data_IF_794146232299
#
_entry.id   IF_794146232299
#
_cell.length_a   1.000
_cell.length_b   1.000
_cell.length_c   1.000
_cell.angle_alpha   90.00
_cell.angle_beta   90.00
_cell.angle_gamma   90.00
#
_symmetry.space_group_name_H-M   'P 1'
#
loop_
_entity.id
_entity.type
_entity.pdbx_description
1 polymer ?
#
# COMPACT_ATOMS: atom_id res chain seq x y z
N UNK A 1 5.70 -16.70 -6.70
CA UNK A 1 5.87 -15.36 -6.32
C UNK A 1 6.34 -15.02 -4.54
N UNK A 2 5.05 -15.07 -4.09
CA UNK A 2 4.97 -14.63 -2.59
C UNK A 2 6.04 -16.56 -1.83
N UNK A 3 5.92 -17.15 -1.75
CA UNK A 3 6.60 -18.49 -1.07
C UNK A 3 7.91 -18.12 -0.87
N UNK A 4 8.55 -17.67 -2.77
CA UNK A 4 9.96 -17.88 -2.82
C UNK A 4 10.46 -16.58 -1.89
N UNK A 5 9.55 -15.26 -2.20
CA UNK A 5 10.33 -13.89 -1.39
C UNK A 5 9.85 -14.11 -0.01
N UNK A 6 8.84 -14.47 0.71
CA UNK A 6 8.57 -14.86 2.29
C UNK A 6 9.45 -15.76 2.45
N UNK A 7 10.40 -17.01 1.98
CA UNK A 7 11.21 -17.86 2.40
C UNK A 7 12.82 -17.57 2.09
N UNK A 8 12.96 -16.45 1.47
CA UNK A 8 13.88 -15.73 1.64
C UNK A 8 14.24 -14.96 2.31
N UNK A 9 13.22 -14.50 3.47
CA UNK A 9 13.69 -13.75 4.87
C UNK A 9 13.61 -15.05 6.01
N UNK A 10 13.47 -16.19 5.45
CA UNK A 10 13.54 -17.38 6.93
C UNK A 10 15.19 -17.23 7.25
N UNK A 11 14.96 -16.64 8.45
CA UNK A 11 16.07 -16.50 9.41
C UNK A 11 16.49 -15.28 9.78
N UNK A 12 15.56 -14.63 8.84
CA UNK A 12 16.00 -12.93 9.11
C UNK A 12 14.74 -12.39 9.50
N UNK A 13 13.71 -13.16 10.38
CA UNK A 13 12.41 -12.29 10.82
C UNK A 13 13.35 -10.89 12.24
N UNK A 14 13.85 -11.00 12.78
CA UNK A 14 14.51 -10.45 13.62
C UNK A 14 14.45 -8.93 12.73
N UNK A 15 14.99 -8.79 11.25
CA UNK A 15 14.88 -7.51 10.58
C UNK A 15 13.74 -6.64 10.46
N UNK A 16 12.26 -7.63 10.88
CA UNK A 16 10.76 -7.10 10.84
C UNK A 16 11.04 -5.86 11.40
N UNK A 17 11.52 -5.80 12.81
CA UNK A 17 11.38 -5.28 13.96
C UNK A 17 12.59 -3.82 14.01
N UNK A 18 13.74 -3.60 12.92
CA UNK A 18 14.36 -3.00 13.01
C UNK A 18 14.88 -2.13 11.55
N UNK A 19 14.25 -3.10 10.67
CA UNK A 19 14.37 -2.57 9.35
C UNK A 19 13.07 -2.07 8.56
N UNK A 20 12.16 -0.87 8.66
CA UNK A 20 11.21 -0.37 8.41
C UNK A 20 11.20 -1.02 6.44
N UNK A 21 11.94 -1.21 5.99
CA UNK A 21 11.93 -1.44 4.06
C UNK A 21 11.53 -3.08 4.23
N UNK A 22 12.05 -3.64 5.42
CA UNK A 22 11.74 -5.00 5.18
C UNK A 22 9.69 -5.12 5.90
N UNK A 23 9.79 -4.20 6.58
CA UNK A 23 7.92 -4.23 6.80
C UNK A 23 7.46 -3.97 5.58
N UNK A 24 7.65 -2.99 4.64
CA UNK A 24 7.19 -2.55 3.35
C UNK A 24 7.15 -4.13 1.88
N UNK A 25 8.49 -4.78 1.98
CA UNK A 25 8.43 -5.61 1.13
C UNK A 25 7.58 -6.90 1.89
N UNK A 26 7.71 -7.53 3.33
CA UNK A 26 6.97 -8.57 3.89
C UNK A 26 5.55 -8.13 4.08
N UNK A 27 4.68 -7.02 3.87
CA UNK A 27 3.45 -6.62 3.72
C UNK A 27 2.99 -6.67 2.66
N UNK A 28 3.76 -5.89 0.90
CA UNK A 28 3.71 -6.16 -0.34
C UNK A 28 3.67 -7.91 -0.53
N UNK A 29 4.20 -9.07 -0.04
CA UNK A 29 4.30 -10.05 -0.35
C UNK A 29 2.98 -10.54 0.11
N UNK A 30 2.12 -9.93 1.24
CA UNK A 30 1.33 -10.92 1.89
C UNK A 30 0.17 -10.30 1.31
N UNK A 31 -0.12 -9.18 0.87
CA UNK A 31 -0.93 -8.55 -0.14
C UNK A 31 -0.97 -9.51 -1.56
N UNK A 32 0.05 -9.78 -2.02
CA UNK A 32 0.28 -10.06 -3.60
C UNK A 32 0.03 -11.42 -3.39
N UNK A 33 0.07 -12.61 -2.12
CA UNK A 33 -0.80 -13.62 -1.66
C UNK A 33 -2.23 -13.94 -2.05
N UNK A 34 -3.02 -12.78 -0.95
CA UNK A 34 -3.75 -12.63 -0.45
C UNK A 34 -4.37 -12.21 -2.09
N UNK A 35 -4.33 -11.10 -2.71
CA UNK A 35 -4.88 -11.15 -4.20
C UNK A 35 -4.72 -11.90 -4.81
N UNK A 36 -3.67 -12.93 -5.41
CA UNK A 36 -3.47 -13.63 -6.18
C UNK A 36 -4.22 -15.40 -5.87
N UNK A 37 -4.91 -14.98 -4.97
CA UNK A 37 -5.46 -16.24 -4.07
C UNK A 37 -6.89 -15.73 -4.30
N UNK A 38 -7.26 -14.65 -4.40
CA UNK A 38 -8.60 -13.80 -4.43
C UNK A 38 -9.46 -14.17 -5.79
N UNK A 39 -8.23 -13.59 -6.72
CA UNK A 39 -8.33 -13.51 -8.58
C UNK A 39 -8.98 -15.00 -9.06
N UNK A 40 -8.46 -16.01 -8.65
CA UNK A 40 -8.76 -17.28 -8.80
C UNK A 40 -9.87 -17.94 -8.20
N UNK A 41 -10.57 -17.43 -7.17
CA UNK A 41 -11.54 -17.81 -6.07
C UNK A 41 -12.97 -16.96 -7.01
N UNK A 42 -12.47 -15.60 -7.43
CA UNK A 42 -13.19 -14.76 -7.85
C UNK A 42 -13.76 -15.50 -9.51
N UNK A 43 -12.80 -15.99 -10.14
CA UNK A 43 -12.92 -16.46 -11.33
C UNK A 43 -13.67 -17.84 -11.59
N UNK A 44 -14.40 -18.18 -10.25
CA UNK A 44 -15.31 -19.62 -10.18
C UNK A 44 -16.81 -18.94 -10.45
N UNK A 45 -17.20 -19.80 -11.48
CA UNK A 45 -18.88 -19.36 -11.67
C UNK A 45 -19.24 -18.88 -10.96
N UNK A 46 -19.40 -19.73 -9.74
CA UNK A 46 -20.50 -19.34 -8.22
C UNK A 46 -20.00 -18.33 -7.92
N UNK A 47 -18.49 -18.17 -7.92
CA UNK A 47 -18.31 -16.79 -6.60
C UNK A 47 -18.42 -15.28 -7.71
N UNK A 48 -18.23 -15.63 -8.87
CA UNK A 48 -18.09 -14.38 -9.51
C UNK A 48 -19.53 -13.96 -10.06
N UNK A 49 -20.43 -15.19 -9.73
CA UNK A 49 -22.22 -15.09 -10.07
C UNK A 49 -22.34 -13.79 -9.20
N UNK A 50 -21.78 -13.69 -7.58
CA UNK A 50 -21.19 -12.73 -6.59
C UNK A 50 -21.06 -11.75 -7.03
N UNK A 51 -19.34 -11.90 -7.37
CA UNK A 51 -18.29 -10.13 -7.08
C UNK A 51 -18.97 -9.60 -8.48
N UNK A 52 -19.38 -10.71 -9.64
CA UNK A 52 -19.31 -9.22 -10.62
C UNK A 52 -20.72 -8.27 -10.55
N UNK A 53 -19.67 -7.17 -10.94
CA UNK A 53 -20.51 -5.73 -10.89
C UNK A 53 -20.96 -5.24 -9.55
N UNK A 54 -20.34 -5.92 -8.29
CA UNK A 54 -20.10 -5.18 -7.26
C UNK A 54 -18.99 -4.77 -6.58
N UNK A 55 -19.05 -4.11 -5.77
CA UNK A 55 -17.61 -3.26 -5.30
C UNK A 55 -16.37 -4.30 -4.37
N UNK A 56 -16.95 -5.63 -4.57
CA UNK A 56 -16.21 -7.05 -4.07
C UNK A 56 -14.33 -6.53 -5.85
N UNK A 57 -14.96 -6.70 -7.05
CA UNK A 57 -13.97 -6.65 -7.85
C UNK A 57 -13.08 -5.21 -7.83
N UNK A 58 -13.40 -4.23 -7.25
CA UNK A 58 -12.90 -2.90 -6.82
C UNK A 58 -11.69 -3.15 -5.56
N UNK A 59 -12.68 -4.13 -4.48
CA UNK A 59 -11.57 -4.57 -3.08
C UNK A 59 -10.14 -5.07 -3.50
N UNK A 60 -10.50 -6.13 -4.62
CA UNK A 60 -9.90 -6.98 -5.27
C UNK A 60 -8.54 -6.25 -5.93
N UNK A 61 -8.83 -5.30 -7.02
CA UNK A 61 -8.20 -4.40 -7.63
C UNK A 61 -7.23 -3.56 -6.76
N UNK A 62 -7.35 -3.04 -5.17
CA UNK A 62 -7.08 -2.09 -4.57
C UNK A 62 -6.02 -3.19 -4.04
N UNK A 63 -6.26 -4.04 -3.43
CA UNK A 63 -5.53 -5.20 -2.39
C UNK A 63 -4.61 -5.77 -3.50
N UNK A 64 -4.34 -5.92 -4.95
CA UNK A 64 -3.46 -6.07 -5.51
C UNK A 64 -2.80 -4.67 -5.77
N UNK A 65 -3.00 -3.42 -5.91
CA UNK A 65 -2.54 -2.24 -6.17
C UNK A 65 -2.32 -1.50 -5.27
N UNK A 66 -2.80 -1.21 -3.90
CA UNK A 66 -2.56 -0.29 -3.23
C UNK A 66 -1.53 -1.65 -2.05
N UNK A 67 -1.87 -2.76 -1.54
CA UNK A 67 -1.78 -3.61 -0.92
C UNK A 67 0.14 -3.99 -1.36
N UNK A 68 -0.05 -4.74 -2.84
CA UNK A 68 1.39 -5.44 -3.57
C UNK A 68 2.30 -4.18 -4.08
N UNK A 69 1.24 -3.40 -5.41
CA UNK A 69 2.13 -2.88 -6.55
C UNK A 69 2.85 -1.79 -4.95
N UNK A 70 1.88 -0.76 -4.78
CA UNK A 70 2.25 0.89 -4.16
C UNK A 70 3.31 -0.06 -3.19
N UNK A 71 3.15 -1.07 -1.96
CA UNK A 71 4.18 -0.83 -1.35
C UNK A 71 5.27 -1.83 -1.55
N UNK A 72 5.39 -2.72 -2.59
CA UNK A 72 6.59 -3.15 -3.33
C UNK A 72 7.40 -1.96 -3.37
N UNK A 73 6.50 -0.79 -4.34
CA UNK A 73 7.33 0.26 -5.02
C UNK A 73 8.18 1.12 -3.49
N UNK A 74 7.17 1.37 -2.83
CA UNK A 74 7.57 2.11 -1.72
C UNK A 74 8.84 1.47 -1.00
N UNK A 75 9.22 0.12 -0.52
CA UNK A 75 10.54 -0.35 -0.01
C UNK A 75 11.36 -0.38 -0.88
N UNK A 76 10.89 -0.62 -2.33
CA UNK A 76 11.92 0.01 -3.20
C UNK A 76 12.51 1.54 -3.32
N UNK A 77 11.54 2.27 -3.41
CA UNK A 77 12.20 3.31 -2.72
C UNK A 77 13.11 4.13 -1.48
N UNK A 78 12.68 3.97 -0.40
CA UNK A 78 13.32 3.61 1.05
C UNK A 78 14.93 3.32 0.76
N UNK A 79 14.82 2.05 0.13
CA UNK A 79 16.14 1.36 -0.36
C UNK A 79 16.70 2.00 -1.36
N UNK A 80 16.19 2.32 -2.35
CA UNK A 80 17.01 3.06 -3.66
C UNK A 80 17.47 4.30 -3.22
N UNK A 81 16.67 5.13 -3.02
CA UNK A 81 16.97 7.03 -2.57
C UNK A 81 18.19 7.08 -1.70
N UNK A 82 18.29 6.53 -0.77
CA UNK A 82 19.72 6.82 0.14
C UNK A 82 21.29 5.88 -0.55
N UNK A 83 20.86 5.21 -1.44
CA UNK A 83 22.26 4.49 -2.06
C UNK A 83 22.24 5.73 -3.23
N UNK A 84 21.30 6.06 -4.46
CA UNK A 84 21.75 7.01 -5.37
C UNK A 84 22.16 8.12 -5.14
N UNK A 85 21.86 8.82 -4.39
CA UNK A 85 22.45 10.49 -3.63
C UNK A 85 23.52 10.22 -2.29
N UNK A 86 24.50 8.70 -2.15
CA UNK A 86 25.44 8.42 -1.23
C UNK A 86 25.22 8.53 -0.06
N UNK A 87 24.10 8.65 1.05
CA UNK A 87 23.90 9.56 1.94
C UNK A 87 23.01 8.90 2.67
N UNK A 88 22.40 8.78 4.02
CA UNK A 88 20.81 8.56 4.97
C UNK A 88 19.99 8.87 4.34
N UNK A 89 18.76 8.12 4.78
CA UNK A 89 17.02 8.53 4.51
C UNK A 89 17.28 9.90 6.05
N UNK A 90 16.67 10.72 5.61
CA UNK A 90 15.98 11.40 6.40
C UNK A 90 15.44 11.13 7.68
N UNK A 91 14.49 10.57 7.63
CA UNK A 91 13.96 9.96 9.17
C UNK A 91 13.24 9.04 8.69
N UNK A 92 13.85 7.57 9.47
CA UNK A 92 13.57 6.69 9.86
C UNK A 92 11.83 6.51 10.19
N UNK A 93 11.83 7.36 11.56
CA UNK A 93 10.47 7.33 12.02
C UNK A 93 9.04 7.89 11.28
N UNK A 94 9.58 8.92 9.96
CA UNK A 94 8.63 8.95 8.83
C UNK A 94 8.58 7.89 8.44
N UNK A 95 9.39 6.63 7.91
CA UNK A 95 8.83 5.83 7.01
C UNK A 95 8.37 4.51 8.20
N UNK A 96 8.38 4.25 9.40
CA UNK A 96 7.56 3.83 10.25
C UNK A 96 5.87 4.20 10.19
N UNK A 97 6.03 6.16 10.36
CA UNK A 97 4.71 6.20 9.97
C UNK A 97 3.70 5.81 8.56
N UNK A 98 4.60 6.47 7.76
CA UNK A 98 4.04 6.03 5.99
C UNK A 98 3.70 4.29 6.30
N UNK A 99 4.95 3.52 6.82
CA UNK A 99 4.12 2.13 6.55
C UNK A 99 2.81 1.74 7.29
N UNK A 100 2.59 2.21 8.46
CA UNK A 100 1.15 1.86 9.33
C UNK A 100 0.00 3.25 8.70
N UNK A 101 0.42 4.33 8.29
CA UNK A 101 -1.20 4.79 7.24
C UNK A 101 -1.12 4.33 6.13
N UNK A 102 -0.31 3.78 5.79
CA UNK A 102 -0.71 3.27 4.39
C UNK A 102 -0.98 1.90 4.72
N UNK A 103 -0.91 0.82 5.70
CA UNK A 103 -1.58 -0.30 6.26
C UNK A 103 -2.56 -0.27 6.60
N UNK A 104 -3.08 0.50 7.77
CA UNK A 104 -4.09 1.02 8.09
C UNK A 104 -5.79 1.46 7.25
N UNK A 105 -4.69 2.25 6.25
CA UNK A 105 -5.60 2.68 4.89
C UNK A 105 -5.61 1.81 3.98
N UNK A 106 -4.94 1.30 3.94
CA UNK A 106 -5.33 -0.69 2.63
C UNK A 106 -6.08 -1.47 3.50
N UNK A 107 -6.30 -1.43 4.61
CA UNK A 107 -6.90 -2.94 5.56
C UNK A 107 -8.23 -1.90 5.94
N UNK A 108 -8.82 -0.91 5.65
CA UNK A 108 -9.87 -0.05 5.86
C UNK A 108 -10.12 0.03 4.32
N UNK A 109 -9.37 0.33 3.29
CA UNK A 109 -10.49 0.16 2.18
C UNK A 109 -10.75 -1.02 1.71
N UNK A 110 -9.85 -2.31 1.81
CA UNK A 110 -10.33 -3.66 1.12
C UNK A 110 -11.52 -4.23 2.10
N UNK A 111 -11.37 -3.71 3.38
CA UNK A 111 -12.52 -4.47 4.26
C UNK A 111 -14.24 -3.92 4.05
N UNK A 112 -13.97 -2.56 3.59
CA UNK A 112 -15.02 -1.79 3.23
C UNK A 112 -15.62 -2.10 2.03
N UNK A 113 -14.93 -2.62 1.30
CA UNK A 113 -15.27 -2.71 -0.69
C UNK A 113 -15.38 -4.36 -0.70
N UNK A 114 -15.03 -5.51 0.88
CA UNK A 114 -15.67 -6.72 0.76
C UNK A 114 -17.39 -6.69 1.53
N UNK A 115 -17.61 -5.46 2.55
CA UNK A 115 -19.06 -5.19 2.83
C UNK A 115 -19.71 -5.07 1.68
N UNK A 116 -19.14 -3.79 0.96
CA UNK A 116 -19.89 -3.36 0.22
C UNK A 116 -20.29 -4.22 -1.08
N UNK A 117 -19.12 -5.10 -1.67
CA UNK A 117 -19.08 -6.36 -2.98
C UNK A 117 -20.32 -7.41 -2.46
N UNK A 118 -19.90 -8.09 -1.09
CA UNK A 118 -21.33 -8.71 -0.36
C UNK A 118 -22.24 -8.51 -0.48
N UNK A 119 -22.41 -7.04 0.23
CA UNK A 119 -23.70 -6.84 0.89
C UNK A 119 -24.50 -6.49 -0.68
N UNK A 120 -23.80 -5.48 -1.43
CA UNK A 120 -24.32 -5.76 -2.80
C UNK A 120 -24.95 -7.02 -4.03
N UNK A 121 -24.03 -7.69 -3.50
CA UNK A 121 -24.41 -8.79 -4.05
C UNK A 121 -25.43 -9.46 -3.87
N UNK A 122 -25.35 -9.64 -2.73
CA UNK A 122 -27.13 -10.35 -2.05
C UNK A 122 -28.18 -9.67 -2.03
N UNK A 123 -28.12 -8.41 -2.37
CA UNK A 123 -29.07 -7.55 -1.76
C UNK A 123 -29.87 -7.76 -3.56
N UNK A 124 -28.86 -7.58 -5.19
CA UNK A 124 -29.15 -7.87 -5.74
C UNK A 124 -30.33 -9.07 -6.59
N UNK A 125 -29.97 -9.94 -5.39
CA UNK A 125 -30.06 -11.58 -6.10
C UNK A 125 -31.67 -11.78 -4.57
N UNK A 126 -31.58 -11.03 -3.66
CA UNK A 126 -32.18 -11.94 -2.57
C UNK A 126 -34.01 -11.16 -3.40
N UNK A 127 -34.48 -12.82 -3.05
CA UNK A 127 -35.93 -12.82 -2.68
C UNK A 127 -36.75 -12.73 -1.80
N UNK A 128 -37.72 -12.47 -1.65
CA UNK A 128 -38.82 -13.11 -0.52
C UNK A 128 -39.25 -14.49 -0.80
N UNK A 129 -40.36 -14.39 0.31
CA UNK A 129 -41.04 -15.65 -0.04
C UNK A 129 -42.44 -15.80 -0.69
N UNK A 130 -41.90 -15.14 -1.60
CA UNK A 130 -43.52 -14.60 -2.94
C UNK A 130 -42.52 -14.93 -4.17
N UNK A 131 -41.12 -14.94 -3.81
CA UNK A 131 -40.25 -15.09 -5.13
C UNK A 131 -40.16 -13.61 -5.93
N UNK A 132 -40.21 -12.46 -5.37
CA UNK A 132 -40.44 -11.23 -5.68
C UNK A 132 -38.81 -10.63 -5.72
N UNK A 133 -38.29 -9.76 -5.84
CA UNK A 133 -37.06 -9.25 -5.65
C UNK A 133 -37.33 -8.43 -4.10
N UNK A 134 -36.44 -8.80 -2.92
CA UNK A 134 -36.77 -8.53 -1.87
C UNK A 134 -36.47 -6.71 -1.82
N UNK A 135 -34.91 -6.11 -2.70
CA UNK A 135 -34.61 -4.95 -2.68
C UNK A 135 -34.92 -4.19 -3.32
N UNK A 136 -35.35 -3.27 -3.88
CA UNK A 136 -34.78 -2.31 -5.48
C UNK A 136 -33.49 -1.72 -4.98
N UNK A 137 -33.03 -1.49 -6.76
CA UNK A 137 -31.54 -1.06 -6.55
C UNK A 137 -31.36 0.17 -5.83
N UNK A 138 -32.04 0.89 -5.30
CA UNK A 138 -31.77 2.78 -4.64
C UNK A 138 -31.73 2.13 -3.37
N UNK A 139 -32.11 0.98 -2.57
CA UNK A 139 -31.46 0.32 -1.20
C UNK A 139 -30.44 -0.02 -1.46
N UNK A 140 -30.30 -0.88 -2.77
CA UNK A 140 -28.42 -1.12 -2.56
C UNK A 140 -27.48 -0.07 -2.30
N UNK A 141 -28.00 0.89 -3.58
CA UNK A 141 -27.45 2.16 -3.10
C UNK A 141 -27.62 3.05 -2.01
N UNK A 142 -27.92 3.18 -1.02
CA UNK A 142 -28.38 3.44 -0.06
C UNK A 142 -27.31 2.78 1.00
N UNK A 143 -27.30 1.39 0.71
CA UNK A 143 -26.55 0.45 1.46
C UNK A 143 -24.62 1.03 1.28
N UNK A 144 -24.58 1.14 0.76
CA UNK A 144 -23.24 1.44 -0.03
C UNK A 144 -22.69 2.89 0.51
N UNK A 145 -23.50 3.59 1.01
CA UNK A 145 -23.02 5.14 1.09
C UNK A 145 -22.02 4.87 2.60
N UNK A 146 -22.21 3.88 3.27
CA UNK A 146 -21.49 3.67 4.75
C UNK A 146 -19.80 2.87 4.70
N UNK A 147 -19.69 1.98 3.39
CA UNK A 147 -18.53 1.55 2.59
C UNK A 147 -17.80 2.58 2.37
N UNK A 148 -18.97 3.40 1.51
CA UNK A 148 -17.52 4.36 0.87
C UNK A 148 -17.47 5.78 1.68
N UNK A 149 -18.16 5.82 2.84
CA UNK A 149 -17.17 6.93 3.48
C UNK A 149 -16.00 5.93 4.41
N UNK A 150 -16.27 4.72 4.88
CA UNK A 150 -15.18 4.01 5.12
C UNK A 150 -14.43 3.81 4.10
N UNK A 151 -13.96 3.54 3.01
CA UNK A 151 -12.74 3.54 1.92
C UNK A 151 -12.57 4.94 1.43
N UNK A 152 -13.46 6.20 1.61
CA UNK A 152 -12.71 7.24 1.44
C UNK A 152 -11.76 7.70 2.58
N UNK A 153 -12.05 6.88 3.75
CA UNK A 153 -10.92 7.45 5.06
C UNK A 153 -9.63 6.53 4.87
N UNK A 154 -9.94 4.98 4.58
CA UNK A 154 -9.06 4.51 4.37
C UNK A 154 -7.93 4.97 3.17
N UNK A 155 -8.50 5.29 2.20
CA UNK A 155 -7.73 6.29 1.11
C UNK A 155 -7.14 7.21 1.63
N UNK A 156 -7.34 8.19 2.46
CA UNK A 156 -6.95 8.96 2.86
C UNK A 156 -5.51 9.17 3.54
N UNK A 157 -6.15 7.87 4.85
CA UNK A 157 -4.63 7.46 5.14
C UNK A 157 -3.75 7.12 4.49
N UNK A 158 -4.20 6.12 3.20
CA UNK A 158 -2.96 6.08 1.98
C UNK A 158 -2.05 6.98 1.60
N UNK A 159 -3.09 7.91 1.58
CA UNK A 159 -2.79 9.10 0.29
C UNK A 159 -1.47 10.22 1.46
N UNK A 160 -2.49 10.13 2.56
CA UNK A 160 -1.37 10.96 3.79
C UNK A 160 0.16 10.29 4.14
N UNK A 161 0.19 8.93 3.86
CA UNK A 161 1.22 8.21 3.66
C UNK A 161 2.37 8.37 2.73
N UNK A 162 1.83 8.42 1.76
CA UNK A 162 2.62 8.48 0.48
C UNK A 162 2.91 10.29 0.71
N UNK A 163 1.93 11.12 0.73
CA UNK A 163 2.62 12.56 0.75
C UNK A 163 3.91 12.40 1.66
N UNK A 164 3.55 12.11 3.20
CA UNK A 164 4.49 11.66 3.96
C UNK A 164 6.20 11.19 3.54
N UNK A 165 6.26 9.96 2.47
CA UNK A 165 6.98 9.42 1.86
C UNK A 165 7.98 10.68 1.00
N UNK A 166 7.22 11.58 -0.26
CA UNK A 166 7.38 12.25 -0.81
C UNK A 166 8.11 13.45 -0.41
N UNK A 167 7.34 13.53 0.80
CA UNK A 167 8.38 14.49 1.86
C UNK A 167 9.93 13.99 2.27
N UNK A 168 9.95 12.71 3.09
CA UNK A 168 11.12 12.28 3.80
C UNK A 168 12.10 11.96 2.21
N UNK A 169 11.49 11.18 1.19
CA UNK A 169 12.64 11.08 -0.07
C UNK A 169 12.97 12.77 -0.35
N UNK A 170 12.07 13.89 -0.80
CA UNK A 170 12.53 15.13 -0.99
C UNK A 170 13.76 15.62 -0.20
N UNK A 171 13.59 15.71 1.15
CA UNK A 171 14.77 16.21 2.10
C UNK A 171 15.65 15.31 2.19
N UNK A 172 16.10 14.37 2.01
CA UNK A 172 16.81 13.50 1.87
C UNK A 172 17.81 13.52 0.51
N UNK A 173 16.88 13.64 -0.65
CA UNK A 173 17.92 14.37 -1.55
C UNK A 173 18.26 15.97 -1.46
N UNK A 174 17.74 16.76 -0.99
CA UNK A 174 18.44 17.72 -0.27
C UNK A 174 19.42 18.11 0.52
N UNK A 175 19.31 16.93 1.57
CA UNK A 175 20.47 16.86 2.35
C UNK A 175 21.65 16.73 1.91
N UNK A 176 21.73 15.41 1.13
CA UNK A 176 22.36 15.31 -0.03
C UNK A 176 23.41 16.21 -0.84
N UNK A 177 22.96 17.01 -1.25
CA UNK A 177 22.83 18.08 -2.25
C UNK A 177 23.80 18.91 -1.70
N UNK A 178 23.38 19.37 -0.36
CA UNK A 178 24.11 20.39 0.48
C UNK A 178 25.78 19.32 1.15
N UNK A 179 25.11 18.27 1.63
CA UNK A 179 26.90 17.65 1.93
C UNK A 179 27.87 17.19 0.79
N UNK A 180 27.25 17.39 -0.28
CA UNK A 180 27.84 17.75 -1.87
C UNK A 180 28.71 18.80 -1.80
N UNK A 181 28.49 19.58 -1.62
CA UNK A 181 28.75 21.53 -2.06
C UNK A 181 29.40 21.26 -0.60
N UNK A 182 29.22 20.88 0.34
CA UNK A 182 30.35 21.15 1.46
C UNK A 182 31.09 20.44 1.35
N UNK A 183 31.69 18.94 0.90
CA UNK A 183 32.58 18.51 0.48
C UNK A 183 33.58 18.65 -0.59
N UNK A 184 32.89 19.98 -1.77
CA UNK A 184 33.77 20.20 -2.86
C UNK A 184 33.81 21.67 -2.79
N UNK A 185 33.49 22.63 -1.59
CA UNK A 185 33.65 23.65 -0.61
C UNK A 185 35.72 23.21 -0.16
N UNK A 186 35.06 22.24 0.63
CA UNK A 186 36.46 21.71 0.97
C UNK A 186 37.70 21.53 0.78
N UNK A 187 37.36 20.12 -0.45
CA UNK A 187 38.04 20.12 -1.33
C UNK A 187 38.64 21.18 -1.79
N UNK A 188 38.16 22.05 -2.55
CA UNK A 188 38.57 23.55 -2.76
C UNK A 188 39.65 24.35 -2.36
N UNK A 189 39.38 24.04 -0.99
CA UNK A 189 40.00 24.89 0.13
C UNK A 189 41.13 23.87 0.53
N UNK A 190 41.42 23.12 0.76
CA UNK A 190 42.53 22.18 0.58
C UNK A 190 43.19 22.26 -0.64
N UNK A 191 43.09 22.09 -1.30
CA UNK A 191 43.95 22.34 -2.95
C UNK A 191 44.42 23.85 -3.00
N UNK A 192 43.60 25.11 -2.72
CA UNK A 192 44.23 26.30 -2.13
C UNK A 192 45.38 26.51 -1.60
N UNK A 193 45.25 25.71 -0.44
CA UNK A 193 46.23 25.51 1.01
C UNK A 193 47.43 24.81 0.67
N UNK A 194 47.37 23.79 -0.63
CA UNK A 194 48.73 22.94 -0.79
C UNK A 194 49.16 23.57 -1.72
N UNK A 195 48.79 24.90 -2.51
CA UNK A 195 49.34 25.64 -3.49
C UNK A 195 50.37 26.56 -3.05
N UNK A 196 50.65 26.56 -2.24
CA UNK A 196 51.35 28.32 -0.88
C UNK A 196 52.48 27.13 -0.89
#
# INVERSE_FOLDING_TARGET
GMINGIMTLSGAWDKLRTDPVMLFMITALSFYGMSTFEGPMMSLKSVNALSHYTDWTIGHVHSGALGWVAMITFGSFYHLFPRLWDTKLHSVKLVYLHFWLATIGIVLYITALWVAGIGQGLLLRAFDDYGNLAYTFVETVSFLHTPYVVRTIGGLFFLTGVLIMVYNLYMTVRAAKREAAELEAKLAAKLAAAGH
#
